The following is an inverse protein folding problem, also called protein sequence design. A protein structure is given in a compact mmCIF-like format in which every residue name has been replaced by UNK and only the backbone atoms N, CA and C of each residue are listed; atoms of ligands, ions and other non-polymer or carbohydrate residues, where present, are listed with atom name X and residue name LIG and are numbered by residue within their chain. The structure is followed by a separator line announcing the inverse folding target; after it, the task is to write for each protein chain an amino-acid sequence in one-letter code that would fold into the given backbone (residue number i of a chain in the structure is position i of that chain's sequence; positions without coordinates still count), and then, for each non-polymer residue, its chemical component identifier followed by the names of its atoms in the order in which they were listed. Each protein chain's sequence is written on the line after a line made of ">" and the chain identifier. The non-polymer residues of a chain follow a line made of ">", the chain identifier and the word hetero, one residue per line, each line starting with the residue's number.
data_IF_426085581292
#
_entry.id   IF_426085581292
#
_cell.length_a   1.000
_cell.length_b   1.000
_cell.length_c   1.000
_cell.angle_alpha   90.00
_cell.angle_beta   90.00
_cell.angle_gamma   90.00
#
_symmetry.space_group_name_H-M   'P 1'
#
loop_
_entity.id
_entity.type
_entity.pdbx_description
1 polymer ?
#
# COMPACT_ATOMS: atom_id res chain seq x y z
N UNK A 1 16.45 -17.48 2.26
CA UNK A 1 16.16 -16.47 1.84
C UNK A 1 14.54 -15.85 1.76
N UNK A 2 14.32 -15.05 2.00
CA UNK A 2 13.14 -14.69 2.89
C UNK A 2 12.02 -14.32 1.51
N UNK A 3 10.80 -15.02 1.79
CA UNK A 3 10.10 -15.08 0.36
C UNK A 3 9.13 -13.52 0.07
N UNK A 4 9.30 -12.94 -1.27
CA UNK A 4 8.46 -11.88 -1.34
C UNK A 4 7.18 -11.74 -1.42
N UNK A 5 6.44 -11.00 -1.26
CA UNK A 5 5.25 -10.25 -0.77
C UNK A 5 4.14 -11.34 -2.09
N UNK A 6 4.84 -10.97 -3.27
CA UNK A 6 4.21 -11.68 -4.27
C UNK A 6 3.77 -13.23 -4.42
N UNK A 7 5.09 -13.95 -3.82
CA UNK A 7 5.22 -15.33 -4.00
C UNK A 7 4.19 -15.80 -2.70
N UNK A 8 4.49 -15.02 -1.61
CA UNK A 8 3.40 -15.48 -0.64
C UNK A 8 2.18 -15.31 -0.87
N UNK A 9 1.06 -14.31 -1.58
CA UNK A 9 0.29 -14.46 -1.65
C UNK A 9 -0.39 -15.45 -2.93
N UNK A 10 0.46 -15.81 -3.57
CA UNK A 10 0.01 -16.69 -4.39
C UNK A 10 -0.10 -18.04 -3.92
N UNK A 11 0.74 -18.41 -3.33
CA UNK A 11 0.77 -19.76 -2.50
C UNK A 11 -0.45 -19.86 -1.43
N UNK A 12 -0.63 -18.35 -0.52
CA UNK A 12 -1.47 -18.42 0.83
C UNK A 12 -3.14 -18.70 -0.29
N UNK A 13 -3.11 -18.64 -1.65
CA UNK A 13 -4.14 -18.38 -2.12
C UNK A 13 -5.03 -17.06 -1.74
N UNK A 14 -4.55 -16.52 -1.33
CA UNK A 14 -4.37 -14.86 -1.52
C UNK A 14 -4.66 -14.13 -2.82
N UNK A 15 -4.31 -14.11 -3.67
CA UNK A 15 -4.06 -13.53 -4.67
C UNK A 15 -3.91 -14.26 -6.45
N UNK A 16 -4.22 -14.08 -7.46
CA UNK A 16 -4.38 -14.56 -8.46
C UNK A 16 -3.54 -14.01 -9.91
N UNK A 17 -2.93 -14.74 -10.28
CA UNK A 17 -2.77 -13.80 -11.93
C UNK A 17 -3.77 -13.31 -12.67
N UNK A 18 -3.96 -12.09 -13.17
CA UNK A 18 -5.24 -11.69 -14.10
C UNK A 18 -4.63 -11.60 -15.40
N UNK A 19 -5.06 -11.05 -16.40
CA UNK A 19 -4.68 -11.28 -17.52
C UNK A 19 -4.84 -9.97 -17.99
N UNK A 20 -6.53 -9.00 -17.44
CA UNK A 20 -6.44 -7.71 -17.74
C UNK A 20 -7.12 -7.58 -15.89
N UNK A 21 -6.92 -5.88 -15.69
CA UNK A 21 -6.81 -5.54 -14.27
C UNK A 21 -7.32 -3.70 -14.35
N UNK A 22 -8.52 -3.49 -13.56
CA UNK A 22 -9.12 -2.55 -13.56
C UNK A 22 -9.26 -1.52 -12.51
N UNK A 23 -9.30 -0.66 -12.14
CA UNK A 23 -9.79 0.27 -10.95
C UNK A 23 -11.19 0.61 -11.40
N UNK A 24 -11.93 0.10 -10.10
CA UNK A 24 -13.62 0.38 -9.76
C UNK A 24 -13.52 1.67 -8.73
N UNK A 25 -13.69 3.28 -9.08
CA UNK A 25 -13.64 3.91 -8.03
C UNK A 25 -14.96 4.09 -7.13
N UNK A 26 -14.87 4.65 -6.05
CA UNK A 26 -16.17 4.32 -5.03
C UNK A 26 -17.45 4.72 -5.94
N UNK A 27 -17.06 5.73 -6.44
CA UNK A 27 -18.35 6.22 -7.57
C UNK A 27 -18.65 5.60 -8.57
N UNK A 28 -18.27 4.47 -8.77
CA UNK A 28 -18.74 3.62 -9.98
C UNK A 28 -17.96 3.65 -11.54
N UNK A 29 -16.98 4.37 -11.41
CA UNK A 29 -16.16 4.85 -12.54
C UNK A 29 -15.26 3.26 -12.34
N UNK A 30 -15.55 2.80 -13.76
CA UNK A 30 -14.05 1.60 -14.18
C UNK A 30 -13.43 2.12 -14.77
N UNK A 31 -12.24 1.77 -14.84
CA UNK A 31 -11.49 1.45 -16.07
C UNK A 31 -10.56 0.25 -16.59
N UNK A 32 -10.57 -0.22 -17.05
CA UNK A 32 -10.39 -1.61 -17.26
C UNK A 32 -9.12 -1.42 -18.24
N UNK A 33 -8.06 -1.88 -17.73
CA UNK A 33 -7.52 -2.47 -19.18
C UNK A 33 -6.87 -3.56 -19.39
N UNK A 34 -6.76 -4.09 -21.08
CA UNK A 34 -5.97 -5.04 -21.51
C UNK A 34 -4.48 -5.23 -21.35
N UNK A 35 -3.59 -5.49 -19.81
CA UNK A 35 -2.30 -4.83 -19.44
C UNK A 35 -1.46 -6.14 -20.14
N UNK A 36 -2.39 -7.15 -20.57
CA UNK A 36 -1.30 -8.39 -21.54
C UNK A 36 -0.77 -7.79 -23.03
N UNK A 37 -1.93 -7.08 -23.32
CA UNK A 37 -1.33 -6.82 -24.93
C UNK A 37 -0.35 -5.73 -25.00
N UNK A 38 0.01 -4.70 -23.91
CA UNK A 38 1.35 -4.18 -23.74
C UNK A 38 2.83 -4.59 -22.69
N UNK A 39 2.24 -5.77 -22.10
CA UNK A 39 3.76 -5.82 -21.53
C UNK A 39 3.91 -7.39 -21.42
N UNK A 40 3.91 -8.03 -22.45
CA UNK A 40 3.98 -8.99 -22.93
C UNK A 40 3.61 -10.52 -21.83
N UNK A 41 4.76 -11.23 -21.60
CA UNK A 41 4.24 -12.95 -20.75
C UNK A 41 4.17 -12.22 -18.92
N UNK A 42 4.73 -11.48 -19.08
CA UNK A 42 5.01 -10.59 -17.64
C UNK A 42 3.18 -10.59 -16.92
N UNK A 43 2.88 -11.49 -16.23
CA UNK A 43 1.63 -10.67 -15.85
C UNK A 43 1.13 -9.37 -15.34
N UNK A 44 0.66 -8.44 -16.19
CA UNK A 44 0.25 -6.89 -15.58
C UNK A 44 -0.99 -7.01 -14.51
N UNK A 45 -1.04 -7.93 -14.15
CA UNK A 45 -2.30 -7.74 -13.26
C UNK A 45 -2.47 -8.40 -12.30
N UNK A 46 -2.55 -8.25 -10.76
CA UNK A 46 -3.19 -9.05 -10.19
C UNK A 46 -4.28 -9.05 -8.75
N UNK A 47 -5.25 -10.02 -9.36
CA UNK A 47 -6.52 -9.89 -8.60
C UNK A 47 -6.05 -10.55 -6.64
N UNK A 48 -6.43 -9.37 -6.07
CA UNK A 48 -6.28 -9.74 -4.52
C UNK A 48 -7.34 -8.80 -3.81
N UNK A 49 -7.68 -9.35 -2.75
CA UNK A 49 -8.15 -8.38 -2.00
C UNK A 49 -7.26 -7.01 -1.01
N UNK A 50 -7.81 -6.25 -0.99
CA UNK A 50 -6.73 -4.95 -0.96
C UNK A 50 -6.39 -5.61 0.67
N UNK A 51 -7.11 -5.22 1.62
CA UNK A 51 -6.96 -5.84 3.18
C UNK A 51 -5.68 -6.77 3.13
N UNK A 52 -5.58 -8.09 2.38
CA UNK A 52 -4.68 -8.99 2.35
C UNK A 52 -3.12 -8.41 1.55
N UNK A 53 -3.29 -7.64 0.34
CA UNK A 53 -2.08 -6.83 0.36
C UNK A 53 -1.73 -6.07 0.97
N UNK A 54 -2.37 -4.82 1.66
CA UNK A 54 -1.85 -3.89 2.32
C UNK A 54 -1.45 -4.07 3.60
N UNK A 55 -2.39 -5.08 4.12
CA UNK A 55 -1.70 -5.58 5.42
C UNK A 55 -0.35 -6.56 5.08
N UNK A 56 0.40 -7.27 4.03
CA UNK A 56 1.26 -7.82 3.39
C UNK A 56 2.36 -6.87 3.67
N UNK A 57 2.15 -5.73 2.66
CA UNK A 57 2.59 -4.71 2.38
C UNK A 57 3.35 -3.96 4.00
N UNK A 58 2.21 -3.69 4.74
CA UNK A 58 2.82 -3.11 5.95
C UNK A 58 3.55 -4.07 7.37
N UNK A 59 3.04 -5.58 7.10
CA UNK A 59 4.47 -5.80 7.72
C UNK A 59 5.14 -6.43 7.13
N UNK A 60 5.43 -6.13 6.23
CA UNK A 60 6.53 -6.80 5.22
C UNK A 60 8.01 -5.25 5.36
N UNK A 61 7.24 -3.75 5.46
CA UNK A 61 7.84 -3.00 5.95
C UNK A 61 8.21 -2.84 7.08
N UNK A 62 7.41 -3.43 8.02
CA UNK A 62 8.26 -3.07 9.33
C UNK A 62 8.87 -4.60 9.98
N UNK A 63 8.77 -5.13 9.24
CA UNK A 63 9.92 -5.92 9.31
C UNK A 63 11.29 -5.94 8.45
N UNK A 64 11.17 -5.13 7.51
CA UNK A 64 12.20 -4.04 7.14
C UNK A 64 12.90 -2.88 8.55
N UNK A 65 12.40 -2.58 9.19
CA UNK A 65 12.61 -1.79 10.25
C UNK A 65 11.48 -0.70 10.29
N UNK A 66 10.88 -0.43 9.65
CA UNK A 66 9.90 0.47 9.57
C UNK A 66 9.10 0.36 11.20
N UNK A 67 8.96 1.94 11.45
CA UNK A 67 7.94 2.09 12.68
C UNK A 67 6.51 1.64 12.44
N UNK A 68 5.79 0.88 11.93
CA UNK A 68 4.34 0.43 11.73
C UNK A 68 3.82 1.23 12.78
N UNK A 69 2.59 2.02 12.65
CA UNK A 69 1.86 2.44 13.93
C UNK A 69 0.26 2.13 13.65
N UNK A 70 -0.15 1.39 14.41
CA UNK A 70 -1.52 1.10 14.26
C UNK A 70 -2.80 1.87 15.11
N UNK A 71 -4.56 2.00 14.50
CA UNK A 71 -4.85 2.66 15.45
C UNK A 71 -4.15 4.03 15.81
N UNK A 72 -3.93 4.60 15.03
CA UNK A 72 -3.15 5.95 15.26
C UNK A 72 -3.47 6.72 14.26
N UNK A 73 -4.77 7.43 14.07
CA UNK A 73 -5.52 8.52 13.84
C UNK A 73 -4.62 9.60 13.74
N UNK A 74 -4.30 10.88 12.28
CA UNK A 74 -4.07 11.55 11.95
C UNK A 74 -4.59 12.50 12.04
N UNK A 75 -4.75 13.78 13.06
CA UNK A 75 -5.40 14.86 13.06
C UNK A 75 -4.87 15.77 12.32
N UNK A 76 -3.71 16.56 11.82
CA UNK A 76 -3.39 17.33 11.38
C UNK A 76 -1.95 17.40 10.90
N UNK A 77 -1.08 17.80 9.96
CA UNK A 77 0.00 17.41 9.64
C UNK A 77 0.29 19.12 8.73
N UNK A 78 1.49 20.09 9.36
CA UNK A 78 1.93 20.71 8.91
C UNK A 78 3.79 20.84 8.85
N UNK A 79 3.48 21.45 7.30
CA UNK A 79 5.05 21.79 6.66
C UNK A 79 5.87 22.90 7.36
N UNK A 80 6.81 22.84 7.91
CA UNK A 80 8.01 24.50 8.05
C UNK A 80 8.63 24.15 7.16
N UNK A 81 8.51 25.24 6.47
CA UNK A 81 9.39 25.88 4.99
C UNK A 81 10.76 25.76 5.39
N UNK A 82 10.83 26.34 6.89
CA UNK A 82 12.07 27.19 6.96
C UNK A 82 13.10 25.73 7.65
N UNK A 83 12.06 25.33 8.11
CA UNK A 83 12.98 23.47 8.63
C UNK A 83 13.39 22.45 7.56
N UNK A 84 12.40 22.85 6.71
CA UNK A 84 12.10 21.72 5.19
C UNK A 84 11.33 20.12 5.82
N UNK A 85 10.91 20.34 7.03
CA UNK A 85 10.08 19.38 7.88
C UNK A 85 8.55 19.26 7.89
N UNK A 86 8.06 17.59 7.96
CA UNK A 86 6.19 17.92 8.26
C UNK A 86 6.58 17.43 9.52
N UNK A 87 5.42 17.98 10.88
CA UNK A 87 5.07 17.91 11.60
C UNK A 87 3.60 16.98 11.63
N UNK A 88 3.89 15.77 12.04
CA UNK A 88 2.43 14.67 11.94
C UNK A 88 1.92 14.91 13.21
N UNK A 89 0.63 15.70 13.45
CA UNK A 89 0.12 15.52 14.92
C UNK A 89 -1.25 14.43 15.06
N UNK A 90 -1.68 13.38 16.15
CA UNK A 90 -2.29 12.54 16.16
C UNK A 90 -3.48 12.60 16.63
N UNK A 91 -4.45 12.26 17.19
CA UNK A 91 -6.05 12.78 17.39
C UNK A 91 -5.59 12.83 18.46
N UNK A 92 -5.89 11.24 19.64
CA UNK A 92 -5.88 10.90 21.04
C UNK A 92 -4.22 11.10 21.36
N UNK A 93 -3.62 11.83 20.96
CA UNK A 93 -2.05 12.08 21.60
C UNK A 93 -1.22 13.14 21.47
N UNK A 94 -0.32 14.05 22.63
CA UNK A 94 -0.13 15.02 22.36
C UNK A 94 1.21 14.57 21.83
N UNK A 95 1.89 13.12 21.44
CA UNK A 95 2.98 13.21 20.68
C UNK A 95 2.54 13.57 19.16
N UNK A 96 3.88 14.03 18.47
CA UNK A 96 3.79 14.80 17.17
C UNK A 96 5.11 13.67 16.37
N UNK A 97 5.19 13.45 15.12
CA UNK A 97 6.30 13.61 14.72
C UNK A 97 7.00 13.84 13.42
N UNK A 98 8.25 14.05 13.53
CA UNK A 98 8.74 15.00 12.36
C UNK A 98 9.42 13.70 11.45
N UNK A 99 9.19 14.61 9.95
CA UNK A 99 10.14 13.88 8.61
C UNK A 99 9.94 14.80 7.51
N UNK A 100 11.43 14.43 6.85
CA UNK A 100 11.60 15.47 5.55
C UNK A 100 10.66 15.01 4.82
#
# INVERSE_FOLDING_TARGET
>A
MDMGIYEKLIKENKARVADAGGLCSPGGLSYIGRSKEILGEVPAALACKRWWLDEAIAMAAKRAGAHLMENSGVRDAVFDAKAGLWTVYLEDSDKSYKAR
#
